data_IF_272039882711
#
_entry.id   IF_272039882711
#
_cell.length_a   1.000
_cell.length_b   1.000
_cell.length_c   1.000
_cell.angle_alpha   90.00
_cell.angle_beta   90.00
_cell.angle_gamma   90.00
#
_symmetry.space_group_name_H-M   'P 1'
#
loop_
_entity.id
_entity.type
_entity.pdbx_description
1 polymer ?
#
# COMPACT_ATOMS: atom_id res chain seq x y z
N UNK A 1 29.53 -45.22 -16.67
CA UNK A 1 29.45 -44.29 -16.05
C UNK A 1 27.83 -43.78 -15.37
N UNK A 2 27.85 -44.21 -13.77
CA UNK A 2 26.96 -43.96 -13.18
C UNK A 2 26.81 -42.45 -12.32
N UNK A 3 26.41 -41.37 -13.27
CA UNK A 3 26.36 -40.20 -12.35
C UNK A 3 25.20 -40.59 -11.54
N UNK A 4 25.61 -40.56 -9.86
CA UNK A 4 25.18 -40.57 -9.02
C UNK A 4 23.98 -40.02 -9.30
N UNK A 5 22.42 -40.92 -9.41
CA UNK A 5 21.11 -39.80 -9.53
C UNK A 5 21.28 -38.46 -8.23
N UNK A 6 21.30 -38.65 -6.75
CA UNK A 6 21.32 -37.88 -6.14
C UNK A 6 22.15 -36.28 -6.57
N UNK A 7 23.10 -36.75 -7.54
CA UNK A 7 23.83 -35.54 -8.13
C UNK A 7 22.67 -34.70 -8.85
N UNK A 8 22.43 -35.23 -9.70
CA UNK A 8 21.49 -34.55 -10.66
C UNK A 8 20.04 -33.67 -10.20
N UNK A 9 19.96 -34.47 -9.35
CA UNK A 9 18.44 -34.05 -7.92
C UNK A 9 18.79 -32.80 -7.22
N UNK A 10 20.20 -33.36 -7.06
CA UNK A 10 20.20 -31.86 -6.14
C UNK A 10 20.53 -30.28 -7.19
N UNK A 11 21.57 -30.70 -8.37
CA UNK A 11 21.56 -29.36 -9.24
C UNK A 11 20.17 -28.92 -9.96
N UNK A 12 18.97 -29.65 -9.91
CA UNK A 12 17.63 -29.83 -10.45
C UNK A 12 16.84 -28.69 -9.53
N UNK A 13 17.06 -28.80 -8.27
CA UNK A 13 16.44 -28.17 -7.24
C UNK A 13 17.18 -26.87 -6.97
N UNK A 14 18.40 -26.84 -6.99
CA UNK A 14 19.43 -26.01 -6.84
C UNK A 14 18.91 -24.78 -8.28
N UNK A 15 19.29 -24.93 -9.16
CA UNK A 15 18.64 -24.13 -10.34
C UNK A 15 16.95 -24.13 -9.93
N UNK A 16 16.08 -24.26 -10.15
CA UNK A 16 14.69 -24.27 -9.40
C UNK A 16 14.86 -22.95 -8.66
N UNK A 17 15.33 -22.76 -7.20
CA UNK A 17 15.37 -21.89 -6.42
C UNK A 17 16.02 -20.64 -6.49
N UNK A 18 17.24 -20.57 -7.35
CA UNK A 18 17.70 -20.05 -8.46
C UNK A 18 17.12 -19.02 -9.03
N UNK A 19 16.43 -19.99 -10.09
CA UNK A 19 15.30 -19.20 -11.01
C UNK A 19 13.87 -18.73 -10.38
N UNK A 20 13.97 -18.91 -9.31
CA UNK A 20 12.55 -18.81 -8.89
C UNK A 20 12.47 -17.11 -7.94
N UNK A 21 13.44 -16.30 -8.14
CA UNK A 21 13.22 -14.73 -7.73
C UNK A 21 13.07 -14.22 -9.46
N UNK A 22 13.49 -14.87 -10.53
CA UNK A 22 13.45 -13.96 -11.58
C UNK A 22 12.21 -14.52 -12.09
N UNK A 23 11.04 -16.25 -12.10
CA UNK A 23 9.94 -15.60 -12.19
C UNK A 23 8.54 -14.89 -11.28
N UNK A 24 8.98 -15.14 -10.11
CA UNK A 24 8.42 -13.76 -9.11
C UNK A 24 8.30 -12.44 -9.66
N UNK A 25 9.10 -11.87 -10.45
CA UNK A 25 8.53 -10.96 -11.03
C UNK A 25 7.54 -10.59 -11.87
N UNK A 26 7.72 -11.81 -12.67
CA UNK A 26 6.81 -12.49 -14.16
C UNK A 26 4.94 -12.71 -13.33
N UNK A 27 4.89 -13.29 -12.29
CA UNK A 27 3.30 -13.61 -12.18
C UNK A 27 3.03 -12.39 -10.58
N UNK A 28 3.86 -11.21 -10.57
CA UNK A 28 3.01 -10.47 -10.08
C UNK A 28 1.22 -9.74 -10.00
N UNK A 29 1.05 -9.84 -12.01
CA UNK A 29 -0.03 -9.55 -12.19
C UNK A 29 -1.39 -10.61 -11.76
N UNK A 30 -0.54 -11.52 -11.56
CA UNK A 30 -1.47 -12.87 -11.49
C UNK A 30 -2.16 -12.99 -9.77
N UNK A 31 -0.93 -12.65 -8.78
CA UNK A 31 -1.56 -12.71 -7.11
C UNK A 31 -2.39 -12.00 -6.94
N UNK A 32 -3.26 -10.74 -7.91
CA UNK A 32 -3.80 -10.11 -7.22
C UNK A 32 -5.43 -10.60 -8.27
N UNK A 33 -5.31 -11.82 -8.30
CA UNK A 33 -6.63 -12.52 -8.97
C UNK A 33 -7.49 -13.31 -7.52
N UNK A 34 -6.24 -14.01 -6.65
CA UNK A 34 -6.88 -14.70 -6.01
C UNK A 34 -6.70 -13.88 -4.37
N UNK A 35 -6.92 -12.62 -4.48
CA UNK A 35 -7.03 -11.94 -3.12
C UNK A 35 -8.32 -11.60 -3.29
N UNK A 36 -9.03 -11.44 -4.15
CA UNK A 36 -10.68 -11.15 -4.32
C UNK A 36 -11.48 -12.04 -4.39
N UNK A 37 -11.06 -12.98 -3.72
CA UNK A 37 -12.29 -14.41 -3.57
C UNK A 37 -12.18 -14.69 -2.18
N UNK A 38 -12.41 -14.52 -0.99
CA UNK A 38 -12.37 -15.15 0.32
C UNK A 38 -13.31 -14.10 1.32
N UNK A 39 -14.20 -13.13 0.74
CA UNK A 39 -15.11 -12.79 2.11
C UNK A 39 -16.66 -12.55 1.25
N UNK A 40 -17.32 -13.38 0.79
CA UNK A 40 -18.51 -13.99 1.40
C UNK A 40 -18.19 -15.57 1.64
N UNK A 41 -19.46 -15.85 2.63
CA UNK A 41 -19.25 -17.36 2.62
C UNK A 41 -19.44 -17.18 4.32
N UNK A 42 -20.37 -16.45 5.27
CA UNK A 42 -21.56 -17.58 6.28
C UNK A 42 -20.62 -18.15 7.71
N UNK A 43 -20.61 -17.44 8.54
CA UNK A 43 -20.71 -18.02 9.62
C UNK A 43 -19.99 -19.77 10.54
N UNK A 44 -19.40 -20.09 10.55
CA UNK A 44 -18.90 -21.51 11.44
C UNK A 44 -18.09 -21.21 12.72
N UNK A 45 -18.49 -20.92 13.91
CA UNK A 45 -17.44 -21.58 14.58
C UNK A 45 -16.17 -22.35 14.99
N UNK A 46 -15.24 -22.14 16.22
CA UNK A 46 -14.57 -23.19 17.11
C UNK A 46 -13.56 -23.05 17.72
N UNK A 47 -12.75 -22.24 18.55
CA UNK A 47 -11.81 -22.33 20.06
C UNK A 47 -10.63 -22.38 18.70
N UNK A 48 -9.79 -21.36 20.08
CA UNK A 48 -8.69 -21.29 19.55
C UNK A 48 -8.27 -19.66 20.78
N UNK A 49 -7.64 -19.67 22.01
CA UNK A 49 -7.77 -18.76 22.78
C UNK A 49 -6.60 -18.09 22.19
N UNK A 50 -6.07 -17.17 22.05
CA UNK A 50 -4.84 -16.45 21.88
C UNK A 50 -5.04 -14.81 21.98
N UNK A 51 -5.19 -14.16 22.56
CA UNK A 51 -5.25 -12.70 23.14
C UNK A 51 -5.77 -11.90 22.04
N UNK A 52 -7.14 -11.33 22.06
CA UNK A 52 -7.88 -10.27 21.74
C UNK A 52 -6.72 -9.12 21.63
N UNK A 53 -5.48 -8.66 20.71
CA UNK A 53 -5.14 -7.06 20.95
C UNK A 53 -6.07 -6.57 20.22
N UNK A 54 -7.46 -5.98 20.48
CA UNK A 54 -8.01 -5.44 19.56
C UNK A 54 -8.00 -4.29 18.53
N UNK A 55 -7.49 -4.66 17.12
CA UNK A 55 -7.66 -3.72 16.63
C UNK A 55 -8.76 -3.86 15.42
N UNK A 56 -9.94 -3.14 15.87
CA UNK A 56 -11.38 -2.68 15.59
C UNK A 56 -10.51 -2.82 14.41
N UNK A 57 -11.18 -3.38 13.26
CA UNK A 57 -11.22 -3.32 11.78
C UNK A 57 -11.71 -2.26 11.15
N UNK A 58 -11.10 -1.13 11.03
CA UNK A 58 -12.31 -0.15 10.31
C UNK A 58 -13.15 -0.44 9.19
N UNK A 59 -14.18 -0.31 9.67
CA UNK A 59 -15.06 -0.72 7.88
C UNK A 59 -15.40 0.74 7.57
N UNK A 60 -14.56 0.90 6.26
CA UNK A 60 -14.80 1.85 5.79
C UNK A 60 -16.03 1.75 4.89
N UNK A 61 -17.15 2.79 4.19
CA UNK A 61 -18.06 2.55 3.79
C UNK A 61 -17.57 3.58 2.34
N UNK A 62 -17.83 2.72 1.34
CA UNK A 62 -17.45 3.61 -0.20
C UNK A 62 -18.11 5.04 -0.37
N UNK A 63 -17.34 5.95 -0.50
CA UNK A 63 -17.58 7.23 -0.86
C UNK A 63 -17.82 8.13 0.40
N UNK A 64 -17.11 7.81 2.11
CA UNK A 64 -17.06 7.81 2.89
C UNK A 64 -16.04 9.14 2.64
N UNK A 65 -15.69 10.11 3.10
CA UNK A 65 -14.43 10.60 3.84
C UNK A 65 -13.79 10.64 4.50
N UNK A 66 -12.99 10.61 5.50
CA UNK A 66 -11.81 9.96 6.37
C UNK A 66 -10.70 10.72 6.43
N UNK A 67 -10.28 10.93 8.18
CA UNK A 67 -8.69 11.91 8.04
C UNK A 67 -8.35 10.63 8.60
N UNK A 68 -6.95 10.28 8.04
CA UNK A 68 -5.91 9.35 8.88
C UNK A 68 -5.01 10.05 9.25
N UNK A 69 -4.95 10.33 10.66
CA UNK A 69 -3.75 10.92 11.10
C UNK A 69 -2.65 10.33 11.74
N UNK A 70 -1.62 10.41 11.21
CA UNK A 70 -0.72 9.01 11.69
C UNK A 70 0.95 9.40 11.20
N UNK A 71 2.08 8.97 12.00
CA UNK A 71 3.55 9.25 11.12
C UNK A 71 3.51 8.47 9.63
N UNK A 72 4.40 8.88 8.60
CA UNK A 72 4.36 8.14 7.47
C UNK A 72 5.11 7.16 7.83
N UNK A 73 4.97 5.61 7.36
CA UNK A 73 5.74 4.67 7.76
C UNK A 73 6.25 4.43 6.07
N UNK A 74 5.46 4.35 5.27
CA UNK A 74 6.19 4.18 3.82
C UNK A 74 6.05 5.26 3.11
N UNK A 75 6.85 5.23 1.46
CA UNK A 75 6.43 5.97 0.82
C UNK A 75 6.47 5.48 -0.75
N UNK A 76 5.82 5.04 -1.94
CA UNK A 76 6.27 4.47 -2.57
C UNK A 76 5.50 5.82 -3.75
N UNK A 77 6.56 6.00 -4.10
CA UNK A 77 6.90 6.75 -5.22
C UNK A 77 6.06 6.08 -6.86
N UNK A 78 6.47 5.27 -7.18
CA UNK A 78 5.96 3.66 -8.30
C UNK A 78 4.87 3.70 -8.03
N UNK A 79 3.97 3.59 -6.90
CA UNK A 79 2.94 3.06 -7.08
C UNK A 79 1.84 4.31 -6.55
N UNK A 80 2.55 5.21 -6.12
CA UNK A 80 2.11 6.70 -6.16
C UNK A 80 0.92 6.65 -4.74
N UNK A 81 1.79 5.98 -4.07
CA UNK A 81 1.00 5.37 -2.48
C UNK A 81 1.84 5.76 -1.27
N UNK A 82 0.75 6.24 -0.03
CA UNK A 82 1.56 6.56 1.34
C UNK A 82 0.84 5.56 2.07
N UNK A 83 1.96 5.12 3.10
CA UNK A 83 1.77 4.16 4.45
C UNK A 83 1.32 4.66 5.77
N UNK A 84 0.29 5.14 6.43
CA UNK A 84 0.14 6.05 7.50
C UNK A 84 -0.51 4.83 8.66
N UNK A 85 0.35 4.70 9.30
CA UNK A 85 -0.40 4.04 10.85
C UNK A 85 -0.77 2.49 10.10
N UNK A 86 -0.07 2.23 9.49
CA UNK A 86 -0.06 0.76 8.59
C UNK A 86 -1.48 0.49 7.55
N UNK A 87 -2.00 2.05 7.50
CA UNK A 87 -3.31 2.20 5.84
C UNK A 87 -2.48 2.78 5.06
N UNK A 88 -3.14 1.65 3.71
CA UNK A 88 -2.18 2.33 2.58
C UNK A 88 -3.32 3.38 1.99
N UNK A 89 -2.22 4.49 1.55
CA UNK A 89 -3.17 5.74 0.94
C UNK A 89 -2.91 5.96 -0.22
N UNK A 90 -4.08 5.98 -1.33
CA UNK A 90 -3.38 6.35 -2.70
C UNK A 90 -3.33 7.90 -3.27
N UNK A 91 -1.96 8.10 -3.27
CA UNK A 91 -1.70 9.78 -4.14
C UNK A 91 -1.88 9.68 -5.67
N UNK A 92 -2.47 10.35 -6.09
CA UNK A 92 -2.59 10.13 -7.76
C UNK A 92 -3.02 11.93 -8.01
N UNK A 93 -2.44 12.29 -9.17
CA UNK A 93 -3.43 13.62 -10.25
C UNK A 93 -2.27 14.14 -9.63
N UNK A 94 -2.91 15.86 -10.04
CA UNK A 94 -2.08 16.64 -9.43
C UNK A 94 -2.25 17.45 -8.40
N UNK A 95 -1.49 18.32 -7.64
CA UNK A 95 -1.20 19.01 -6.27
C UNK A 95 -1.37 20.48 -6.05
N UNK A 96 -1.89 20.93 -4.89
CA UNK A 96 -1.23 22.69 -5.32
C UNK A 96 -0.51 22.31 -3.61
N UNK A 97 0.51 22.56 -3.70
CA UNK A 97 1.39 22.65 -2.25
C UNK A 97 1.60 24.23 -2.35
N UNK A 98 1.07 24.04 -1.11
CA UNK A 98 1.29 25.67 -0.06
C UNK A 98 2.79 25.68 1.04
N UNK A 99 3.68 26.66 0.19
CA UNK A 99 4.76 26.56 1.13
C UNK A 99 5.15 28.01 1.37
N UNK A 100 6.13 28.07 2.26
CA UNK A 100 5.93 29.60 2.80
C UNK A 100 6.58 30.73 1.48
N UNK A 101 7.21 29.80 0.33
CA UNK A 101 7.35 30.70 -1.25
C UNK A 101 6.44 31.15 -1.84
N UNK A 102 5.22 30.36 -1.45
CA UNK A 102 4.08 30.43 -2.10
C UNK A 102 3.38 29.17 -3.07
N UNK A 103 2.50 29.05 -3.20
CA UNK A 103 1.77 28.42 -4.13
C UNK A 103 1.94 27.50 -4.88
N UNK A 104 2.40 26.54 -4.99
CA UNK A 104 2.91 25.46 -6.52
C UNK A 104 2.10 24.41 -6.68
N UNK A 105 1.85 24.13 -7.79
CA UNK A 105 0.98 22.90 -8.60
C UNK A 105 1.94 21.84 -9.09
N UNK A 106 2.18 21.00 -8.12
CA UNK A 106 2.99 20.27 -8.64
C UNK A 106 2.31 18.44 -8.93
N UNK A 107 2.91 17.61 -9.72
CA UNK A 107 2.12 16.35 -9.61
C UNK A 107 2.46 14.95 -8.66
N UNK A 108 1.68 13.89 -8.63
CA UNK A 108 2.02 13.11 -7.36
C UNK A 108 3.33 12.89 -7.21
N UNK A 109 3.96 12.24 -7.94
CA UNK A 109 5.15 12.09 -8.17
C UNK A 109 6.47 13.00 -7.11
N UNK A 110 6.16 14.46 -7.54
CA UNK A 110 7.09 15.49 -6.88
C UNK A 110 6.43 15.29 -5.46
N UNK A 111 5.07 15.88 -5.29
CA UNK A 111 4.93 16.21 -3.71
C UNK A 111 5.14 14.89 -2.84
N UNK A 112 5.08 13.42 -3.14
CA UNK A 112 5.69 12.28 -3.16
C UNK A 112 6.92 12.39 -2.31
N UNK A 113 7.72 13.01 -3.55
CA UNK A 113 9.17 13.21 -3.07
C UNK A 113 9.73 14.50 -2.13
N UNK A 114 8.65 15.04 -1.54
CA UNK A 114 8.67 16.55 -0.88
C UNK A 114 8.19 15.66 0.52
N UNK A 115 7.16 14.75 0.66
CA UNK A 115 7.06 13.39 2.21
C UNK A 115 8.45 13.03 2.76
N UNK A 116 8.09 12.94 3.98
CA UNK A 116 9.56 12.46 4.72
C UNK A 116 8.89 11.51 5.43
N UNK A 117 9.18 10.35 5.46
CA UNK A 117 9.07 8.93 5.84
C UNK A 117 9.55 9.37 7.48
N UNK A 118 8.56 8.73 8.88
CA UNK A 118 8.82 9.24 10.31
C UNK A 118 8.28 10.74 10.31
N UNK A 119 7.51 11.45 9.46
CA UNK A 119 6.97 13.07 9.88
C UNK A 119 5.10 12.55 10.41
N UNK A 120 5.01 13.62 10.99
CA UNK A 120 3.73 13.24 11.67
C UNK A 120 2.69 13.87 10.26
N UNK A 121 1.80 12.89 9.88
CA UNK A 121 0.64 13.55 8.83
C UNK A 121 -0.63 13.17 8.49
N UNK A 122 -1.79 14.19 8.70
CA UNK A 122 -2.88 14.88 8.48
C UNK A 122 -3.70 14.24 7.15
N UNK A 123 -4.15 13.01 6.84
CA UNK A 123 -4.37 12.88 5.28
C UNK A 123 -6.13 12.75 5.23
N UNK A 124 -6.74 13.81 4.58
CA UNK A 124 -8.19 13.74 4.15
C UNK A 124 -8.31 12.54 2.73
N UNK A 125 -8.90 11.28 3.12
CA UNK A 125 -9.14 10.58 2.17
C UNK A 125 -10.77 10.40 2.12
N UNK A 126 -10.55 9.76 0.71
CA UNK A 126 -12.21 9.39 0.32
C UNK A 126 -12.20 8.21 0.18
N UNK A 127 -13.26 7.21 0.68
CA UNK A 127 -12.96 5.65 0.09
C UNK A 127 -13.28 5.65 -1.25
N UNK A 128 -12.81 4.96 -1.80
CA UNK A 128 -13.20 4.63 -3.13
C UNK A 128 -13.26 2.84 -3.34
N UNK A 129 -14.22 2.22 -4.13
CA UNK A 129 -14.43 0.87 -3.68
C UNK A 129 -13.51 0.11 -4.44
N UNK A 130 -12.93 0.81 -5.69
CA UNK A 130 -11.95 0.24 -6.29
C UNK A 130 -10.34 0.40 -6.10
N UNK A 131 -10.17 1.37 -5.34
CA UNK A 131 -9.21 1.80 -5.18
C UNK A 131 -8.47 2.31 -3.42
N UNK A 132 -9.30 1.66 -2.67
CA UNK A 132 -9.43 1.90 -1.54
C UNK A 132 -9.65 3.56 -1.13
N UNK A 133 -8.80 3.68 -0.32
CA UNK A 133 -8.22 5.23 0.30
C UNK A 133 -7.56 6.03 -0.58
N UNK A 134 -8.42 7.21 -0.83
CA UNK A 134 -7.70 8.03 -1.96
C UNK A 134 -7.21 9.28 -1.45
N UNK A 135 -5.84 9.96 -0.85
CA UNK A 135 -5.89 11.04 -0.91
C UNK A 135 -6.47 12.73 -1.49
N UNK A 136 -7.11 13.45 -0.71
CA UNK A 136 -7.53 14.40 -0.93
C UNK A 136 -6.79 15.78 -0.73
N UNK A 137 -6.26 15.69 0.66
CA UNK A 137 -5.83 16.52 1.18
C UNK A 137 -4.42 15.93 1.84
N UNK A 138 -2.89 16.31 2.32
CA UNK A 138 -2.26 16.29 2.77
C UNK A 138 -1.63 17.31 3.33
N UNK A 139 -1.56 17.13 4.66
CA UNK A 139 -1.13 18.41 5.65
C UNK A 139 0.06 17.80 6.65
N UNK A 140 1.33 18.16 6.54
CA UNK A 140 2.46 18.13 7.40
C UNK A 140 2.77 19.23 8.35
N UNK A 141 3.64 18.98 9.23
CA UNK A 141 4.54 20.39 9.96
C UNK A 141 4.83 20.85 8.78
N UNK A 142 5.94 20.22 7.45
CA UNK A 142 6.92 21.02 6.71
C UNK A 142 6.33 21.78 5.39
N UNK A 143 4.59 20.69 5.26
CA UNK A 143 3.82 21.12 3.97
C UNK A 143 2.34 20.98 4.12
N UNK A 144 1.47 21.80 3.77
CA UNK A 144 0.19 21.48 3.39
C UNK A 144 0.22 21.77 1.72
N UNK A 145 -0.62 20.15 1.35
CA UNK A 145 -1.02 19.76 -0.17
C UNK A 145 -2.56 19.97 -0.49
N UNK A 146 -3.11 20.31 -1.63
CA UNK A 146 -4.36 19.85 -1.69
C UNK A 146 -4.33 19.39 -3.10
N UNK A 147 -5.53 18.45 -3.29
CA UNK A 147 -5.59 18.21 -4.76
C UNK A 147 -6.58 19.15 -5.71
N UNK A 148 -5.77 18.97 -6.78
CA UNK A 148 -5.82 20.28 -7.87
C UNK A 148 -7.62 19.50 -8.26
N UNK A 149 -8.53 20.13 -7.97
CA UNK A 149 -9.78 20.07 -8.99
C UNK A 149 -9.42 20.66 -10.43
N UNK A 150 -9.03 19.89 -11.66
CA UNK A 150 -8.62 20.52 -12.57
C UNK A 150 -9.95 20.11 -13.56
#
# INVERSE_FOLDING_TARGET
>A
MSVKLGVVAAIVVAVLIAAFPLYADALRPFIWQHYAETREGGYGWRGGESEATSTAVATYEPGEEVTITGVIEKIDVNEGSVTVNGEKIIVRGTWIVETPEGKKEVYFDELLTMLKPGEKASIKCRVSGKWGLIALEIETPSLKAEKSEG
#
